data_IF_690075129423
#
_entry.id   IF_690075129423
#
_cell.length_a   1.000
_cell.length_b   1.000
_cell.length_c   1.000
_cell.angle_alpha   90.00
_cell.angle_beta   90.00
_cell.angle_gamma   90.00
#
_symmetry.space_group_name_H-M   'P 1'
#
loop_
_entity.id
_entity.type
_entity.pdbx_description
1 polymer ?
#
# COMPACT_ATOMS: atom_id res chain seq x y z
N UNK A 1 12.17 -16.24 -24.71
CA UNK A 1 13.78 -15.64 -25.08
C UNK A 1 14.09 -14.35 -24.55
N UNK A 2 14.63 -13.91 -23.46
CA UNK A 2 14.85 -12.69 -22.93
C UNK A 2 15.90 -12.25 -22.52
N UNK A 3 16.54 -11.21 -23.27
CA UNK A 3 17.54 -10.89 -23.30
C UNK A 3 18.62 -11.43 -21.82
N UNK A 4 20.10 -11.10 -22.29
CA UNK A 4 20.52 -11.72 -21.30
C UNK A 4 21.05 -10.54 -19.88
N UNK A 5 20.86 -9.24 -20.14
CA UNK A 5 21.10 -8.73 -18.95
C UNK A 5 19.44 -8.10 -18.68
N UNK A 6 18.86 -8.51 -18.85
CA UNK A 6 17.53 -8.27 -18.00
C UNK A 6 17.25 -9.08 -16.44
N UNK A 7 17.38 -8.42 -15.64
CA UNK A 7 17.13 -8.74 -14.17
C UNK A 7 15.44 -9.29 -14.10
N UNK A 8 15.05 -10.85 -13.66
CA UNK A 8 13.70 -10.41 -13.94
C UNK A 8 13.74 -10.54 -12.61
N UNK A 9 12.52 -9.86 -11.81
CA UNK A 9 11.48 -9.89 -10.90
C UNK A 9 10.24 -10.44 -11.00
N UNK A 10 10.70 -11.95 -10.59
CA UNK A 10 9.11 -12.25 -10.41
C UNK A 10 8.02 -11.80 -9.33
N UNK A 11 7.04 -11.26 -9.64
CA UNK A 11 6.09 -11.26 -8.97
C UNK A 11 5.16 -12.06 -9.05
N UNK A 12 4.96 -13.01 -8.59
CA UNK A 12 3.93 -14.60 -8.40
C UNK A 12 3.05 -13.75 -7.67
N UNK A 13 1.56 -14.25 -8.04
CA UNK A 13 0.59 -14.53 -6.98
C UNK A 13 0.70 -15.74 -6.52
N UNK A 14 0.07 -15.58 -5.26
CA UNK A 14 0.06 -16.54 -3.84
C UNK A 14 -0.10 -17.74 -5.51
N UNK A 15 -1.07 -18.06 -5.83
CA UNK A 15 -1.05 -19.21 -6.72
C UNK A 15 -0.24 -20.08 -7.83
N UNK A 16 0.62 -18.51 -8.13
CA UNK A 16 1.88 -19.15 -9.09
C UNK A 16 2.93 -18.92 -8.76
N UNK A 17 2.88 -19.16 -7.06
CA UNK A 17 4.50 -19.47 -6.11
C UNK A 17 5.00 -20.48 -6.19
N UNK A 18 4.44 -21.87 -6.38
CA UNK A 18 4.91 -23.02 -6.27
C UNK A 18 5.63 -22.78 -8.17
N UNK A 19 4.87 -22.90 -9.00
CA UNK A 19 5.24 -23.14 -10.27
C UNK A 19 6.55 -22.17 -10.16
N UNK A 20 6.28 -21.07 -9.98
CA UNK A 20 7.50 -19.49 -10.33
C UNK A 20 8.66 -19.87 -9.29
N UNK A 21 8.61 -20.25 -8.51
CA UNK A 21 9.86 -21.29 -7.66
C UNK A 21 10.26 -22.55 -8.04
N UNK A 22 9.37 -23.38 -8.65
CA UNK A 22 9.87 -24.77 -9.19
C UNK A 22 10.84 -24.30 -10.30
N UNK A 23 10.49 -23.81 -11.37
CA UNK A 23 10.65 -22.69 -12.56
C UNK A 23 11.88 -22.07 -12.46
N UNK A 24 12.29 -21.26 -10.93
CA UNK A 24 13.26 -20.98 -10.92
C UNK A 24 14.73 -21.32 -9.85
N UNK A 25 14.14 -22.61 -9.19
CA UNK A 25 14.85 -23.56 -9.17
C UNK A 25 15.58 -24.22 -10.23
N UNK A 26 15.04 -24.69 -11.06
CA UNK A 26 15.51 -25.41 -12.25
C UNK A 26 16.62 -25.13 -12.76
N UNK A 27 16.19 -23.07 -12.84
CA UNK A 27 17.13 -22.59 -13.82
C UNK A 27 18.75 -21.94 -12.73
N UNK A 28 18.78 -22.00 -11.48
CA UNK A 28 19.38 -22.11 -10.49
C UNK A 28 20.36 -23.21 -10.46
N UNK A 29 20.00 -24.40 -10.52
CA UNK A 29 20.70 -25.89 -10.62
C UNK A 29 21.46 -25.90 -11.95
N UNK A 30 20.61 -24.72 -13.07
CA UNK A 30 21.68 -25.19 -14.64
C UNK A 30 22.71 -24.15 -14.79
N UNK A 31 22.55 -22.98 -13.45
CA UNK A 31 23.37 -21.76 -14.04
C UNK A 31 24.88 -21.49 -13.10
N UNK A 32 26.09 -21.52 -13.27
CA UNK A 32 26.89 -21.04 -12.92
C UNK A 32 26.28 -19.71 -12.27
N UNK A 33 26.06 -19.18 -10.72
CA UNK A 33 25.89 -18.00 -10.37
C UNK A 33 26.81 -17.33 -10.37
N UNK A 34 26.78 -16.40 -11.12
CA UNK A 34 27.98 -14.97 -11.53
C UNK A 34 28.25 -14.51 -10.06
N UNK A 35 28.71 -14.45 -9.18
CA UNK A 35 28.64 -13.63 -8.12
C UNK A 35 28.43 -12.25 -8.97
N UNK A 36 27.71 -11.45 -7.84
CA UNK A 36 27.68 -10.06 -8.08
C UNK A 36 28.62 -9.22 -8.35
N UNK A 37 28.91 -8.72 -9.34
CA UNK A 37 30.13 -7.55 -9.60
C UNK A 37 30.04 -6.35 -8.58
N UNK A 38 31.09 -6.49 -7.68
CA UNK A 38 31.13 -5.49 -6.98
C UNK A 38 31.20 -4.28 -7.98
N UNK A 39 30.09 -3.54 -8.25
CA UNK A 39 30.24 -2.29 -9.26
C UNK A 39 30.04 -1.51 -7.96
N UNK A 40 31.50 -0.25 -7.57
CA UNK A 40 31.48 0.29 -6.77
C UNK A 40 30.31 1.21 -7.49
N UNK A 41 29.16 1.67 -6.86
CA UNK A 41 28.10 2.89 -7.39
C UNK A 41 28.76 3.43 -6.14
N UNK A 42 29.83 4.64 -7.06
CA UNK A 42 30.48 5.62 -6.21
C UNK A 42 29.01 7.20 -6.53
N UNK A 43 28.00 6.93 -5.69
CA UNK A 43 27.14 8.10 -5.74
C UNK A 43 28.40 9.20 -5.36
N UNK A 44 28.46 10.34 -6.10
CA UNK A 44 28.88 11.10 -5.00
C UNK A 44 27.96 12.05 -5.32
N UNK A 45 27.25 12.27 -3.51
CA UNK A 45 26.48 13.14 -3.56
C UNK A 45 26.73 14.60 -4.09
N UNK A 46 26.03 15.26 -5.23
CA UNK A 46 26.20 16.23 -5.52
C UNK A 46 24.99 17.11 -4.77
N UNK A 47 25.99 18.27 -3.36
CA UNK A 47 25.10 19.30 -2.71
C UNK A 47 24.56 19.76 -3.66
N UNK A 48 23.14 19.75 -3.56
CA UNK A 48 22.04 20.62 -3.98
C UNK A 48 21.67 20.93 -2.67
N UNK A 49 22.38 22.13 -2.27
CA UNK A 49 21.57 22.96 -0.82
C UNK A 49 19.95 23.24 -1.81
N UNK A 50 19.18 22.82 -0.87
CA UNK A 50 17.98 23.43 -0.96
C UNK A 50 16.44 22.23 -0.01
N UNK A 51 16.41 21.87 0.46
CA UNK A 51 15.34 22.83 1.68
C UNK A 51 14.57 22.16 2.45
N UNK A 52 15.21 21.32 3.32
CA UNK A 52 14.38 20.95 4.61
C UNK A 52 14.87 21.57 5.67
N UNK A 53 14.52 22.22 6.43
CA UNK A 53 14.87 23.37 7.41
C UNK A 53 15.91 22.47 8.21
N UNK A 54 17.00 22.67 9.52
CA UNK A 54 17.57 22.01 10.34
C UNK A 54 16.44 21.47 11.42
N UNK A 55 15.47 21.54 11.28
CA UNK A 55 14.74 20.86 12.69
C UNK A 55 14.61 19.22 12.23
N UNK A 56 15.72 18.75 11.48
CA UNK A 56 15.53 17.36 10.85
C UNK A 56 16.25 15.94 11.74
N UNK A 57 16.37 16.71 13.22
CA UNK A 57 16.95 15.72 13.84
C UNK A 57 15.82 14.20 14.71
N UNK A 58 14.53 14.67 14.19
CA UNK A 58 13.33 13.71 14.31
C UNK A 58 12.95 12.53 13.09
N UNK A 59 13.06 11.84 13.28
CA UNK A 59 13.00 10.66 12.30
C UNK A 59 11.36 10.89 12.00
N UNK A 60 11.02 10.10 10.60
CA UNK A 60 9.42 10.02 10.37
C UNK A 60 9.02 8.67 11.07
N UNK A 61 8.34 9.13 12.22
CA UNK A 61 7.73 7.56 12.76
C UNK A 61 6.75 7.16 11.80
N UNK A 62 6.68 5.88 11.36
CA UNK A 62 5.77 4.77 10.38
C UNK A 62 5.71 3.75 11.08
N UNK A 63 4.33 3.66 11.23
CA UNK A 63 3.59 2.41 11.95
C UNK A 63 3.53 1.36 11.74
N UNK A 64 3.13 0.46 11.79
CA UNK A 64 3.02 -1.29 10.76
C UNK A 64 2.05 -1.60 12.07
N UNK A 65 0.60 -1.17 11.70
CA UNK A 65 -0.20 -1.98 12.74
C UNK A 65 -0.43 -3.58 12.57
N UNK A 66 -0.07 -4.66 13.43
CA UNK A 66 -0.75 -5.90 13.52
C UNK A 66 0.00 -6.56 12.15
N UNK A 67 1.31 -6.63 11.71
CA UNK A 67 2.14 -7.28 11.00
C UNK A 67 2.41 -8.85 10.72
N UNK A 68 1.64 -9.46 11.94
CA UNK A 68 1.55 -10.82 12.43
C UNK A 68 0.28 -11.05 11.79
N UNK A 69 -0.61 -10.33 11.53
CA UNK A 69 -2.07 -10.45 11.12
C UNK A 69 -2.29 -9.96 9.97
N UNK A 70 -1.95 -8.54 9.84
CA UNK A 70 -2.21 -8.05 8.43
C UNK A 70 -1.04 -8.35 7.42
N UNK A 71 -0.70 -8.94 7.07
CA UNK A 71 0.25 -8.65 5.90
C UNK A 71 0.57 -9.91 4.87
N UNK A 72 -0.72 -9.66 4.21
CA UNK A 72 -0.72 -11.09 3.09
C UNK A 72 -0.40 -10.33 1.56
N UNK A 73 -0.53 -11.17 0.58
CA UNK A 73 0.86 -11.10 -0.14
C UNK A 73 1.37 -9.99 -0.28
N UNK A 74 2.54 -9.84 0.95
CA UNK A 74 3.48 -9.09 1.14
C UNK A 74 2.98 -7.51 0.95
N UNK A 75 2.11 -7.05 1.44
CA UNK A 75 1.64 -5.80 1.60
C UNK A 75 2.81 -4.82 2.39
N UNK A 76 3.57 -6.03 3.48
CA UNK A 76 4.51 -4.89 4.30
C UNK A 76 5.53 -4.53 2.83
N UNK A 77 5.57 -4.95 1.87
CA UNK A 77 6.64 -4.25 1.12
C UNK A 77 6.34 -3.09 0.87
N UNK A 78 5.23 -2.58 1.40
CA UNK A 78 4.82 -0.62 1.05
C UNK A 78 5.58 -0.31 1.98
N UNK A 79 5.67 -0.93 3.09
CA UNK A 79 6.45 0.07 4.04
C UNK A 79 8.31 -0.11 3.91
N UNK A 80 8.38 -1.14 2.84
CA UNK A 80 10.26 -0.80 2.65
C UNK A 80 10.33 -0.18 1.66
N UNK A 81 9.04 -0.27 0.73
CA UNK A 81 9.55 1.09 -0.37
C UNK A 81 8.86 2.66 0.41
N UNK A 82 8.50 2.68 1.47
CA UNK A 82 8.45 3.76 2.39
C UNK A 82 9.52 3.94 3.13
N UNK A 83 10.65 3.33 3.37
CA UNK A 83 12.12 3.45 4.25
C UNK A 83 13.31 3.65 3.06
N UNK A 84 12.77 3.07 2.31
CA UNK A 84 13.85 3.40 1.32
C UNK A 84 13.66 4.84 0.27
N UNK A 85 12.56 4.88 0.06
CA UNK A 85 12.06 6.45 -0.57
C UNK A 85 13.15 7.41 0.32
N UNK A 86 12.53 7.42 1.77
CA UNK A 86 12.93 8.24 2.61
C UNK A 86 14.82 8.38 2.59
N UNK A 87 15.07 6.98 2.93
CA UNK A 87 16.52 6.82 2.81
C UNK A 87 17.41 7.28 1.51
N UNK A 88 16.90 7.55 0.30
CA UNK A 88 17.28 7.84 -0.87
C UNK A 88 17.64 9.68 -0.65
N UNK A 89 16.13 9.87 -0.17
CA UNK A 89 16.86 11.65 0.53
C UNK A 89 17.16 11.95 1.81
N UNK A 90 17.48 11.45 2.48
CA UNK A 90 18.56 11.31 3.53
C UNK A 90 17.67 11.96 4.23
N UNK A 91 15.72 11.35 4.55
CA UNK A 91 15.16 11.52 5.83
C UNK A 91 15.05 10.34 6.38
N UNK A 92 15.59 11.07 8.02
CA UNK A 92 14.95 10.12 8.86
C UNK A 92 13.80 9.37 8.82
N UNK A 93 13.76 8.09 9.10
CA UNK A 93 12.38 7.57 9.50
C UNK A 93 13.15 6.19 10.16
N UNK A 94 11.81 6.06 10.83
CA UNK A 94 11.68 4.87 11.72
C UNK A 94 10.65 4.26 11.65
N UNK A 95 10.83 2.86 11.39
CA UNK A 95 9.62 1.82 11.72
C UNK A 95 9.10 0.89 12.88
N UNK A 96 8.09 1.31 13.19
CA UNK A 96 7.53 0.41 14.39
C UNK A 96 6.58 -0.39 13.92
N UNK A 97 6.53 -1.52 14.99
CA UNK A 97 5.57 -2.45 14.90
C UNK A 97 5.12 -3.03 15.65
N UNK A 98 3.60 -2.40 15.73
CA UNK A 98 2.63 -2.61 16.94
C UNK A 98 2.11 -4.27 16.69
N UNK A 99 2.74 -5.34 17.31
CA UNK A 99 2.11 -6.71 17.08
C UNK A 99 0.56 -7.29 17.83
N UNK A 100 0.09 -8.22 17.69
CA UNK A 100 -1.12 -8.75 18.76
C UNK A 100 -1.13 -8.84 19.99
N UNK A 101 -1.71 -7.50 20.78
CA UNK A 101 -1.39 -7.82 22.10
C UNK A 101 0.08 -7.15 22.80
N UNK A 102 0.62 -6.29 21.87
CA UNK A 102 0.96 -5.48 22.03
C UNK A 102 0.31 -4.19 22.58
N UNK A 103 1.20 -2.92 23.25
CA UNK A 103 0.59 -1.39 23.87
C UNK A 103 0.42 -0.68 22.76
N UNK A 104 -0.97 -0.35 22.52
CA UNK A 104 -1.55 0.30 21.18
C UNK A 104 -0.86 1.85 21.25
N UNK A 105 -0.27 2.23 20.85
CA UNK A 105 0.29 3.82 21.12
C UNK A 105 0.39 4.10 19.36
N UNK A 106 -0.47 5.06 18.91
CA UNK A 106 0.19 5.93 17.74
C UNK A 106 0.17 7.31 17.61
N UNK A 107 0.08 8.19 19.14
CA UNK A 107 0.07 9.62 19.18
C UNK A 107 1.11 10.19 18.37
N UNK A 108 2.50 9.45 18.09
CA UNK A 108 3.62 10.20 18.00
C UNK A 108 3.66 9.57 16.26
N UNK A 109 2.71 8.65 16.12
CA UNK A 109 3.02 8.30 14.25
C UNK A 109 2.56 9.35 12.81
N UNK A 110 3.65 9.43 12.29
CA UNK A 110 3.71 10.14 11.13
C UNK A 110 3.15 9.57 9.79
N UNK A 111 2.93 8.63 10.04
CA UNK A 111 2.31 7.30 8.96
C UNK A 111 2.06 5.93 10.03
N UNK A 112 0.67 5.62 9.52
CA UNK A 112 0.29 4.32 9.92
C UNK A 112 -0.28 3.41 8.73
N UNK A 113 0.27 2.73 8.53
CA UNK A 113 -0.09 1.27 7.79
C UNK A 113 -0.61 0.07 8.43
N UNK A 114 -1.80 -0.52 7.38
CA UNK A 114 -2.51 -1.64 7.97
C UNK A 114 -2.67 -2.53 6.48
N UNK A 115 -1.88 -3.59 6.94
CA UNK A 115 -2.46 -4.35 5.52
C UNK A 115 -3.78 -5.67 5.17
N UNK A 116 -3.31 -5.98 4.40
CA UNK A 116 -4.71 -7.28 4.13
C UNK A 116 -4.74 -8.24 5.07
N UNK A 117 -5.72 -9.12 5.64
CA UNK A 117 -5.14 -10.41 6.37
C UNK A 117 -6.65 -11.33 6.22
N UNK A 118 -6.20 -12.61 6.01
CA UNK A 118 -7.43 -13.74 5.86
C UNK A 118 -8.41 -13.43 7.51
N UNK A 119 -10.07 -13.56 6.99
CA UNK A 119 -10.83 -13.32 7.57
C UNK A 119 -10.89 -13.52 9.19
N UNK A 120 -10.01 -14.58 9.62
CA UNK A 120 -10.05 -14.83 11.02
C UNK A 120 -8.91 -13.84 11.93
N UNK A 121 -7.62 -13.84 11.11
CA UNK A 121 -6.96 -12.63 11.09
C UNK A 121 -7.13 -11.65 11.30
N UNK A 122 -8.33 -11.06 9.92
CA UNK A 122 -8.48 -9.37 10.30
C UNK A 122 -9.57 -9.36 11.27
N UNK A 123 -10.45 -10.43 11.64
CA UNK A 123 -11.10 -10.66 12.81
C UNK A 123 -10.38 -10.02 14.20
N UNK A 124 -9.45 -10.67 14.48
CA UNK A 124 -8.69 -10.46 15.16
C UNK A 124 -7.99 -9.13 15.46
N UNK A 125 -7.30 -8.90 14.54
CA UNK A 125 -6.88 -7.37 14.30
C UNK A 125 -8.01 -6.45 14.32
N UNK A 126 -9.31 -6.51 14.26
CA UNK A 126 -10.41 -5.72 14.42
C UNK A 126 -11.05 -5.18 15.28
N UNK A 127 -10.72 -6.70 16.38
CA UNK A 127 -11.02 -6.41 17.57
C UNK A 127 -10.00 -5.88 18.19
N UNK A 128 -9.20 -5.65 18.50
CA UNK A 128 -7.79 -5.60 18.98
C UNK A 128 -7.87 -3.65 18.86
N UNK A 129 -8.15 -3.42 17.23
CA UNK A 129 -8.16 -1.79 16.70
C UNK A 129 -9.31 -1.68 17.47
N UNK A 130 -10.51 -2.01 17.71
CA UNK A 130 -11.76 -1.11 18.02
C UNK A 130 -11.60 -0.95 20.23
N UNK A 131 -10.73 -1.47 20.43
CA UNK A 131 -10.24 -1.37 21.92
C UNK A 131 -9.72 0.62 21.37
N UNK A 132 -9.12 0.50 20.65
CA UNK A 132 -8.10 1.80 20.69
C UNK A 132 -8.92 3.16 19.36
N UNK A 133 -9.92 2.16 19.25
CA UNK A 133 -11.23 2.96 18.09
C UNK A 133 -10.66 4.33 18.36
N UNK A 134 -11.00 4.79 19.61
CA UNK A 134 -10.71 6.72 19.64
C UNK A 134 -9.61 7.25 19.31
N UNK A 135 -8.65 6.55 19.69
CA UNK A 135 -7.07 6.81 19.43
C UNK A 135 -6.80 6.66 17.53
N UNK A 136 -7.52 5.94 17.16
CA UNK A 136 -7.19 5.86 15.57
C UNK A 136 -7.56 6.98 14.90
N UNK A 137 -9.82 7.50 15.20
CA UNK A 137 -10.19 8.05 14.58
C UNK A 137 -9.76 9.62 14.90
N UNK A 138 -9.05 9.97 16.02
CA UNK A 138 -8.35 11.37 17.04
C UNK A 138 -7.16 11.38 15.57
N UNK A 139 -6.40 10.19 15.59
CA UNK A 139 -5.04 10.78 14.49
C UNK A 139 -6.25 10.65 13.12
N UNK A 140 -6.98 10.50 12.72
CA UNK A 140 -7.10 10.39 11.49
C UNK A 140 -7.99 11.89 11.20
N UNK A 141 -8.93 12.32 12.46
CA UNK A 141 -9.39 13.19 12.52
C UNK A 141 -8.46 14.59 13.19
N UNK A 142 -6.97 14.77 12.68
CA UNK A 142 -6.17 15.13 13.34
C UNK A 142 -5.13 15.08 11.93
N UNK A 143 -5.76 14.85 10.79
CA UNK A 143 -5.17 14.69 9.48
C UNK A 143 -3.90 13.88 9.54
N UNK A 144 -3.81 12.76 9.82
CA UNK A 144 -3.05 12.05 10.45
C UNK A 144 -2.96 11.14 8.76
N UNK A 145 -1.77 10.75 8.50
CA UNK A 145 -1.45 10.08 7.24
C UNK A 145 -1.93 8.39 7.25
N UNK A 146 -2.82 8.18 6.76
CA UNK A 146 -2.83 6.23 6.60
C UNK A 146 -3.15 5.74 5.49
N UNK A 147 -2.53 5.03 5.58
CA UNK A 147 -2.56 3.88 4.06
C UNK A 147 -3.16 2.22 4.71
N UNK A 148 -4.30 2.08 4.18
CA UNK A 148 -5.00 0.79 4.43
C UNK A 148 -5.00 0.03 3.38
N UNK A 149 -5.05 -1.15 3.32
CA UNK A 149 -4.87 -2.36 2.46
C UNK A 149 -5.77 -3.47 2.36
N UNK A 150 -6.80 -3.68 1.98
CA UNK A 150 -7.67 -4.87 1.50
C UNK A 150 -8.82 -4.76 2.78
N UNK A 151 -8.20 -5.78 4.20
CA UNK A 151 -8.89 -6.22 5.20
C UNK A 151 -8.73 -5.18 6.08
N UNK A 152 -7.31 -4.60 6.12
CA UNK A 152 -7.24 -2.75 6.68
C UNK A 152 -7.81 -1.87 6.25
N UNK A 153 -8.41 -1.56 4.92
CA UNK A 153 -9.35 -0.88 4.12
C UNK A 153 -10.34 -1.28 5.15
N UNK A 154 -11.31 -2.24 4.75
CA UNK A 154 -12.40 -2.67 5.43
C UNK A 154 -13.17 -2.84 6.84
N UNK A 155 -11.61 -2.63 7.73
CA UNK A 155 -12.04 -2.42 9.25
C UNK A 155 -12.13 -0.54 9.58
N UNK A 156 -11.29 -0.10 8.84
CA UNK A 156 -11.78 1.59 8.54
C UNK A 156 -13.45 1.55 8.73
N UNK A 157 -13.98 0.82 7.65
CA UNK A 157 -15.48 1.74 7.57
C UNK A 157 -16.58 0.95 8.75
N UNK A 158 -17.63 1.05 8.55
CA UNK A 158 -18.95 0.97 9.42
C UNK A 158 -18.63 -0.88 9.81
N UNK A 159 -18.74 -1.40 8.73
CA UNK A 159 -19.17 -3.13 9.04
C UNK A 159 -18.28 -3.62 7.62
N UNK A 160 -18.26 -4.89 8.06
CA UNK A 160 -17.06 -6.14 7.09
C UNK A 160 -17.57 -7.29 7.08
N UNK A 161 -17.73 -8.42 6.45
CA UNK A 161 -18.05 -9.70 6.24
C UNK A 161 -16.89 -10.79 6.60
N UNK A 162 -17.11 -11.75 7.13
CA UNK A 162 -16.75 -12.87 8.07
C UNK A 162 -17.80 -14.31 7.39
N UNK A 163 -17.53 -14.80 6.53
CA UNK A 163 -18.61 -15.83 6.14
C UNK A 163 -19.76 -15.37 5.96
N UNK A 164 -20.61 -15.70 6.50
CA UNK A 164 -22.01 -14.85 6.69
C UNK A 164 -22.13 -13.91 7.85
N UNK A 165 -21.44 -13.53 8.53
CA UNK A 165 -20.98 -13.12 10.25
C UNK A 165 -20.89 -11.39 9.47
N UNK A 166 -21.67 -10.50 10.13
CA UNK A 166 -21.37 -8.77 9.69
C UNK A 166 -20.52 -8.75 10.80
N UNK A 167 -19.05 -8.28 10.52
CA UNK A 167 -18.57 -7.75 11.55
C UNK A 167 -18.47 -6.10 11.84
N UNK A 168 -18.56 -5.93 13.12
CA UNK A 168 -18.17 -4.50 13.25
C UNK A 168 -17.36 -3.54 12.79
N UNK A 169 -17.12 -2.30 12.01
CA UNK A 169 -15.71 -1.94 11.96
C UNK A 169 -15.48 -0.92 12.56
N UNK A 170 -14.23 -0.08 12.35
CA UNK A 170 -14.35 1.35 13.35
C UNK A 170 -15.12 2.31 13.43
N UNK A 171 -15.79 2.41 11.46
CA UNK A 171 -16.55 3.66 11.27
C UNK A 171 -15.91 4.66 11.23
N UNK A 172 -14.42 5.32 10.94
CA UNK A 172 -13.95 6.12 10.64
C UNK A 172 -13.91 6.13 9.57
N UNK A 173 -14.40 5.42 8.43
CA UNK A 173 -15.05 6.12 7.54
C UNK A 173 -16.54 5.52 6.83
N UNK A 174 -17.40 6.48 6.06
CA UNK A 174 -18.71 5.95 6.13
C UNK A 174 -18.63 5.26 4.57
N UNK A 175 -18.23 3.95 4.83
CA UNK A 175 -18.01 3.04 4.20
C UNK A 175 -18.98 1.90 4.66
N UNK A 176 -19.60 0.53 3.56
CA UNK A 176 -19.82 -0.69 4.11
C UNK A 176 -19.25 -1.49 3.23
N UNK A 177 -18.92 -3.08 4.02
CA UNK A 177 -18.85 -3.80 2.69
C UNK A 177 -19.28 -5.03 2.79
N UNK A 178 -20.30 -5.66 1.53
CA UNK A 178 -20.89 -6.20 1.27
C UNK A 178 -21.06 -7.15 0.84
N UNK A 179 -21.21 -8.41 1.05
CA UNK A 179 -21.36 -9.71 0.14
C UNK A 179 -21.74 -9.70 -0.97
N UNK A 180 -20.78 -10.33 -2.54
CA UNK A 180 -21.54 -10.21 -3.49
C UNK A 180 -22.76 -11.14 -3.20
N UNK A 181 -23.75 -10.73 -4.24
CA UNK A 181 -25.14 -11.03 -4.54
C UNK A 181 -25.53 -12.63 -4.91
N UNK A 182 -23.82 -13.20 -5.47
CA UNK A 182 -24.35 -14.86 -5.97
C UNK A 182 -23.15 -15.03 -5.85
N UNK A 183 -22.92 -16.35 -4.24
CA UNK A 183 -21.72 -16.88 -3.82
C UNK A 183 -20.62 -16.33 -3.39
N UNK A 184 -19.46 -17.28 -3.17
CA UNK A 184 -18.05 -16.86 -2.92
C UNK A 184 -17.09 -15.99 -4.25
N UNK A 185 -18.14 -14.97 -4.70
CA UNK A 185 -16.80 -14.62 -5.88
C UNK A 185 -16.57 -13.45 -5.85
N UNK A 186 -14.91 -14.13 -6.04
CA UNK A 186 -14.01 -13.33 -5.54
C UNK A 186 -13.24 -12.24 -6.58
N UNK A 187 -13.09 -11.02 -6.93
CA UNK A 187 -12.60 -10.22 -7.69
C UNK A 187 -11.02 -10.03 -7.86
N UNK A 188 -10.47 -10.83 -8.87
CA UNK A 188 -9.08 -11.27 -8.99
C UNK A 188 -8.50 -10.74 -10.36
N UNK A 189 -8.35 -9.61 -10.12
CA UNK A 189 -7.50 -9.03 -11.76
C UNK A 189 -6.46 -8.10 -10.95
N UNK A 190 -5.24 -7.80 -12.43
CA UNK A 190 -4.91 -6.57 -12.50
C UNK A 190 -5.59 -5.38 -12.80
N UNK A 191 -5.31 -4.43 -12.39
CA UNK A 191 -6.33 -3.35 -11.86
C UNK A 191 -5.44 -2.23 -12.18
N UNK A 192 -5.93 -0.53 -13.00
CA UNK A 192 -5.45 0.18 -13.16
C UNK A 192 -6.57 1.49 -12.99
N UNK A 193 -6.13 2.36 -12.35
CA UNK A 193 -6.67 3.12 -11.99
C UNK A 193 -6.41 4.85 -12.38
N UNK A 194 -7.00 5.99 -12.44
CA UNK A 194 -6.62 7.18 -12.19
C UNK A 194 -6.83 7.53 -11.34
N UNK A 195 -5.89 8.66 -10.19
CA UNK A 195 -5.93 9.16 -8.87
C UNK A 195 -5.03 10.38 -9.17
N UNK A 196 -6.05 11.55 -8.11
CA UNK A 196 -5.75 12.57 -8.43
C UNK A 196 -4.49 13.13 -7.56
N UNK A 197 -3.79 12.09 -7.10
CA UNK A 197 -2.45 12.02 -6.16
C UNK A 197 -1.72 11.56 -7.27
N UNK A 198 -1.46 11.11 -8.28
CA UNK A 198 -0.79 10.71 -9.46
C UNK A 198 -1.04 11.01 -10.73
N UNK A 199 0.01 10.93 -11.23
CA UNK A 199 0.06 11.46 -12.62
C UNK A 199 0.16 10.80 -13.59
N UNK A 200 0.88 9.58 -13.36
CA UNK A 200 0.68 8.01 -13.61
C UNK A 200 -0.73 7.17 -13.51
N UNK A 201 -1.39 5.83 -14.42
CA UNK A 201 -2.06 5.64 -13.75
C UNK A 201 -1.77 4.77 -12.22
N UNK A 202 -2.53 4.28 -11.37
CA UNK A 202 -2.18 3.55 -10.33
C UNK A 202 -2.80 2.23 -10.37
N UNK A 203 -1.52 1.01 -10.46
CA UNK A 203 -1.41 -0.10 -10.99
C UNK A 203 -1.35 -1.13 -9.61
N UNK A 204 -2.32 -2.05 -9.31
CA UNK A 204 -1.80 -2.99 -8.46
C UNK A 204 -2.98 -4.30 -9.25
N UNK A 205 -2.81 -5.05 -7.76
CA UNK A 205 -3.85 -6.52 -7.97
C UNK A 205 -4.97 -6.68 -6.97
N UNK A 206 -5.98 -6.83 -7.44
CA UNK A 206 -6.98 -7.18 -6.73
C UNK A 206 -7.36 -8.46 -5.99
N UNK A 207 -7.52 -8.68 -5.07
CA UNK A 207 -8.23 -10.58 -4.25
C UNK A 207 -8.79 -9.95 -3.17
N UNK A 208 -10.46 -9.93 -3.46
CA UNK A 208 -11.10 -9.68 -2.47
C UNK A 208 -12.59 -10.18 -2.77
N UNK A 209 -13.12 -10.61 -1.24
CA UNK A 209 -14.70 -11.36 -1.97
C UNK A 209 -15.83 -10.01 -1.88
N UNK A 210 -15.38 -9.17 -0.67
CA UNK A 210 -16.24 -7.66 -0.23
C UNK A 210 -16.75 -7.07 -1.29
N UNK A 211 -17.68 -6.25 -0.99
CA UNK A 211 -18.05 -5.23 -2.04
C UNK A 211 -18.37 -4.48 -1.36
N UNK A 212 -17.22 -3.39 -1.34
CA UNK A 212 -17.35 -1.65 -0.59
C UNK A 212 -18.30 -0.95 -0.86
N UNK A 213 -19.27 0.07 -0.34
CA UNK A 213 -19.85 0.77 -0.73
C UNK A 213 -19.37 1.81 -0.17
N UNK A 214 -18.99 3.17 -0.95
CA UNK A 214 -19.18 4.43 -0.14
C UNK A 214 -20.03 5.10 0.15
N UNK A 215 -20.32 5.83 1.17
CA UNK A 215 -20.95 7.17 1.40
C UNK A 215 -21.40 8.43 0.79
N UNK A 216 -22.10 8.76 1.48
CA UNK A 216 -22.48 10.31 0.33
C UNK A 216 -21.13 10.94 0.78
N UNK A 217 -20.42 11.67 -0.22
CA UNK A 217 -19.79 12.54 -0.23
C UNK A 217 -18.09 11.97 0.27
N UNK A 218 -18.05 10.89 -0.11
CA UNK A 218 -16.67 10.09 0.28
C UNK A 218 -16.11 10.22 -1.23
N UNK A 219 -14.82 10.47 -1.32
CA UNK A 219 -14.01 10.50 -2.81
C UNK A 219 -13.21 8.90 -2.98
N UNK A 220 -13.72 7.96 -3.79
CA UNK A 220 -12.66 7.09 -3.98
C UNK A 220 -11.49 7.32 -4.37
N UNK A 221 -10.03 6.81 -3.98
CA UNK A 221 -9.08 6.52 -4.52
C UNK A 221 -8.73 6.93 -5.71
N UNK A 222 -9.48 6.10 -6.33
CA UNK A 222 -9.40 6.44 -8.12
C UNK A 222 -10.06 5.54 -8.83
N UNK A 223 -10.17 6.13 -10.11
CA UNK A 223 -11.17 5.54 -10.91
C UNK A 223 -10.83 4.55 -11.52
N UNK A 224 -11.26 3.37 -12.12
CA UNK A 224 -11.16 1.91 -12.82
C UNK A 224 -10.89 2.32 -14.04
N UNK A 225 -9.45 2.58 -15.01
CA UNK A 225 -9.37 2.92 -16.22
C UNK A 225 -8.83 1.55 -17.16
N UNK A 226 -8.93 0.63 -16.28
CA UNK A 226 -8.73 -1.19 -17.10
C UNK A 226 -9.97 -1.86 -17.58
N UNK A 227 -9.43 -2.81 -18.84
CA UNK A 227 -10.36 -3.74 -19.12
C UNK A 227 -10.63 -4.21 -18.09
N UNK A 228 -10.01 -4.54 -17.13
CA UNK A 228 -10.56 -5.72 -15.95
C UNK A 228 -10.34 -4.97 -14.57
N UNK A 229 -10.83 -6.11 -14.09
CA UNK A 229 -10.69 -5.13 -12.51
C UNK A 229 -11.95 -4.24 -12.47
N UNK A 230 -12.43 -4.23 -10.86
CA UNK A 230 -13.62 -3.56 -10.61
C UNK A 230 -13.16 -2.78 -9.26
N UNK A 231 -12.36 -2.46 -8.68
CA UNK A 231 -12.40 -1.64 -7.47
C UNK A 231 -12.91 -2.17 -6.22
N UNK A 232 -13.88 -1.49 -5.79
CA UNK A 232 -14.81 -1.50 -4.46
C UNK A 232 -15.70 -2.58 -5.06
N UNK A 233 -16.44 -2.25 -5.80
CA UNK A 233 -17.97 -3.76 -6.21
C UNK A 233 -18.10 -3.62 -7.73
N UNK A 234 -18.52 -4.28 -8.06
CA UNK A 234 -19.09 -4.84 -9.22
C UNK A 234 -19.32 -4.09 -10.06
N UNK A 235 -19.89 -2.45 -9.64
CA UNK A 235 -20.71 -1.78 -10.38
C UNK A 235 -20.26 -0.32 -10.04
N UNK A 236 -19.21 0.17 -8.97
CA UNK A 236 -18.62 1.74 -9.34
C UNK A 236 -17.82 2.27 -10.05
N UNK A 237 -17.31 1.12 -10.94
CA UNK A 237 -16.32 1.72 -11.53
C UNK A 237 -14.51 2.46 -11.04
N UNK A 238 -14.78 2.46 -9.68
CA UNK A 238 -14.13 2.87 -8.51
C UNK A 238 -13.13 1.70 -7.73
N UNK A 239 -11.94 2.61 -7.13
CA UNK A 239 -11.52 1.54 -5.98
C UNK A 239 -10.99 2.69 -4.74
N UNK A 240 -11.19 2.29 -3.54
CA UNK A 240 -10.65 2.76 -2.46
C UNK A 240 -11.48 4.06 -1.63
N UNK A 241 -11.14 4.72 -1.08
CA UNK A 241 -11.91 5.47 -0.81
C UNK A 241 -10.36 6.73 -0.48
N UNK A 242 -10.71 7.95 -0.70
CA UNK A 242 -9.58 8.77 0.31
C UNK A 242 -10.64 9.88 1.25
N UNK A 243 -10.16 9.59 2.20
CA UNK A 243 -11.16 10.72 3.69
C UNK A 243 -9.30 11.24 4.03
N UNK A 244 -9.67 12.39 3.87
CA UNK A 244 -8.31 13.79 4.58
C UNK A 244 -7.43 13.02 3.85
N UNK A 245 -5.88 12.52 4.86
CA UNK A 245 -5.02 12.02 4.49
C UNK A 245 -5.08 10.30 4.64
N UNK A 246 -5.66 10.14 4.79
CA UNK A 246 -6.35 8.43 4.40
C UNK A 246 -6.42 7.64 2.94
N UNK A 247 -5.70 7.21 2.79
CA UNK A 247 -6.03 6.07 1.35
C UNK A 247 -6.33 4.72 2.05
N UNK A 248 -7.55 4.02 1.59
CA UNK A 248 -8.29 2.66 1.60
C UNK A 248 -7.98 2.66 0.40
N UNK A 249 -7.66 1.03 -0.18
CA UNK A 249 -7.52 0.65 -1.06
C UNK A 249 -7.47 -0.97 -1.35
N UNK A 250 -8.39 -1.78 -2.17
CA UNK A 250 -8.40 -2.89 -2.90
C UNK A 250 -6.34 -3.37 -3.20
N UNK A 251 -6.20 -2.64 -3.61
CA UNK A 251 -5.01 -2.67 -4.55
C UNK A 251 -3.53 -3.52 -3.94
N UNK A 252 -3.10 -4.68 -4.08
CA UNK A 252 -1.97 -5.11 -3.49
C UNK A 252 -1.16 -5.38 -4.22
N UNK A 253 0.21 -5.37 -4.27
CA UNK A 253 1.10 -5.64 -5.24
C UNK A 253 2.68 -5.72 -4.77
N UNK A 254 3.20 -5.33 -3.55
CA UNK A 254 2.73 -4.28 -2.75
C UNK A 254 2.44 -3.05 -3.17
N UNK A 255 1.51 -2.24 -3.27
CA UNK A 255 0.77 -0.90 -3.88
C UNK A 255 2.17 0.13 -4.57
N UNK A 256 2.53 0.48 -3.45
CA UNK A 256 3.58 1.88 -3.72
C UNK A 256 4.96 1.32 -4.73
N UNK A 257 4.90 -0.08 -4.88
CA UNK A 257 6.58 -0.62 -5.95
C UNK A 257 6.24 -0.21 -7.13
N UNK A 258 5.39 -0.16 -7.56
CA UNK A 258 5.14 0.64 -8.58
C UNK A 258 3.83 1.80 -9.14
N UNK A 259 4.24 2.10 -7.84
CA UNK A 259 3.23 3.54 -7.59
C UNK A 259 4.36 4.79 -6.98
N UNK A 260 5.69 5.00 -7.23
CA UNK A 260 6.51 6.28 -6.38
C UNK A 260 5.80 7.19 -6.44
N UNK A 261 4.57 7.99 -6.93
CA UNK A 261 4.06 9.21 -6.61
C UNK A 261 3.06 8.85 -5.30
N UNK A 262 2.73 7.87 -5.43
CA UNK A 262 1.38 7.37 -4.26
C UNK A 262 2.75 7.48 -2.94
N UNK A 263 3.67 6.62 -3.18
CA UNK A 263 4.83 6.72 -1.87
C UNK A 263 4.79 7.95 -1.43
N UNK A 264 5.64 9.13 -2.95
CA UNK A 264 6.02 10.12 -2.30
C UNK A 264 4.78 11.51 -1.88
N UNK A 265 3.60 10.96 -2.32
CA UNK A 265 2.49 11.56 -1.63
C UNK A 265 2.11 11.58 0.00
N UNK A 266 2.31 10.24 0.19
CA UNK A 266 2.16 10.01 1.83
C UNK A 266 3.55 10.46 2.80
N UNK A 267 4.45 10.02 2.03
CA UNK A 267 5.80 11.03 2.38
C UNK A 267 5.82 12.22 2.85
N UNK A 268 5.33 12.97 1.77
CA UNK A 268 4.96 14.36 1.71
C UNK A 268 3.92 15.06 2.28
N UNK A 269 3.16 14.42 2.41
CA UNK A 269 1.76 15.15 3.76
C UNK A 269 1.92 14.82 5.14
N UNK A 270 2.55 13.51 5.20
CA UNK A 270 3.63 13.49 6.78
C UNK A 270 4.60 14.14 7.23
N UNK A 271 5.49 14.40 6.06
CA UNK A 271 6.42 15.56 6.55
C UNK A 271 5.81 17.14 6.55
N UNK A 272 5.07 17.17 5.94
CA UNK A 272 4.49 18.91 5.92
C UNK A 272 2.96 19.05 7.43
N UNK A 273 2.30 18.01 7.06
CA UNK A 273 1.38 17.84 9.02
C UNK A 273 2.81 17.89 10.19
N UNK A 274 3.78 16.95 9.87
CA UNK A 274 4.89 17.34 11.33
C UNK A 274 5.65 18.35 11.22
N UNK A 275 5.83 19.12 10.12
CA UNK A 275 6.49 20.18 10.08
C UNK A 275 5.30 21.41 9.92
N UNK A 276 4.16 21.10 9.96
CA UNK A 276 3.04 23.07 9.83
C UNK A 276 3.56 23.38 8.56
N UNK A 277 4.17 23.23 7.85
CA UNK A 277 4.39 23.55 6.28
C UNK A 277 4.32 22.67 5.08
N UNK A 278 4.20 23.20 3.91
CA UNK A 278 4.25 22.37 2.84
C UNK A 278 5.56 21.99 2.40
N UNK A 279 6.04 20.78 2.48
CA UNK A 279 7.08 20.02 2.19
C UNK A 279 6.64 19.17 0.25
N UNK A 280 8.14 19.82 -0.40
CA UNK A 280 8.50 19.23 -1.76
C UNK A 280 9.23 18.24 -1.18
N UNK A 281 9.11 17.06 -1.72
CA UNK A 281 10.37 16.37 -1.95
C UNK A 281 11.04 16.59 -3.12
N UNK A 282 12.39 16.15 -2.58
CA UNK A 282 13.66 16.32 -3.91
C UNK A 282 12.68 15.14 -5.32
N UNK A 283 13.11 15.00 -6.32
CA UNK A 283 13.04 14.03 -7.03
C UNK A 283 14.02 12.71 -7.27
N UNK A 284 13.54 11.80 -7.07
CA UNK A 284 14.38 10.84 -7.77
C UNK A 284 14.08 10.25 -8.97
N UNK A 285 15.11 8.93 -9.17
CA UNK A 285 15.06 8.49 -10.66
C UNK A 285 14.16 7.12 -10.60
N UNK A 286 13.00 7.39 -10.95
CA UNK A 286 11.89 6.38 -10.51
C UNK A 286 11.62 6.08 -12.15
N UNK A 287 12.78 5.93 -12.86
CA UNK A 287 12.74 5.16 -14.53
C UNK A 287 12.66 3.59 -14.13
N UNK A 288 13.04 2.87 -13.38
CA UNK A 288 12.25 1.73 -13.42
C UNK A 288 11.01 1.61 -12.58
N UNK A 289 10.40 1.95 -12.00
CA UNK A 289 9.45 1.97 -11.15
C UNK A 289 8.25 2.51 -12.33
N UNK A 290 8.13 3.09 -13.28
CA UNK A 290 7.82 3.81 -13.88
C UNK A 290 8.07 3.20 -15.21
N UNK A 291 9.11 2.59 -15.85
CA UNK A 291 8.56 1.73 -17.04
C UNK A 291 8.14 0.43 -16.32
N UNK A 292 7.81 -0.42 -15.10
CA UNK A 292 7.44 -1.04 -14.96
C UNK A 292 5.63 -0.81 -14.80
N UNK A 293 5.27 0.36 -14.20
CA UNK A 293 4.02 0.58 -14.59
C UNK A 293 3.56 1.03 -15.52
N UNK A 294 4.20 1.85 -16.98
CA UNK A 294 4.06 1.96 -17.81
C UNK A 294 3.64 0.74 -18.93
N UNK A 295 4.41 -0.75 -18.53
CA UNK A 295 4.20 -1.81 -18.67
C UNK A 295 3.16 -2.59 -18.80
N UNK A 296 2.73 -2.15 -17.57
CA UNK A 296 1.41 -2.86 -17.01
C UNK A 296 0.57 -1.80 -17.26
N UNK A 297 0.22 -0.44 -17.41
CA UNK A 297 -0.32 0.47 -18.01
C UNK A 297 -0.87 0.16 -19.55
N UNK A 298 -0.29 -0.30 -20.74
CA UNK A 298 -0.38 -0.39 -21.29
C UNK A 298 -0.91 -1.83 -21.91
N UNK A 299 -1.20 -3.24 -21.28
CA UNK A 299 -1.83 -4.11 -21.00
C UNK A 299 -3.09 -4.08 -20.61
N UNK A 300 -3.19 -3.35 -19.44
CA UNK A 300 -4.79 -3.12 -18.65
C UNK A 300 -5.51 -2.25 -19.05
N UNK A 301 -4.67 -0.82 -20.04
CA UNK A 301 -5.84 0.18 -20.85
C UNK A 301 -5.73 -0.07 -21.92
N UNK A 302 -6.74 0.09 -22.87
CA UNK A 302 -6.81 -0.14 -23.92
C UNK A 302 -7.63 1.32 -24.36
#
# INVERSE_FOLDING_TARGET
>A
DMPADWNMYAIANYTALPAVRAALMERADSAEIATPREGKLSVTPAVMANTIPPIQQEPLRIVHLFPDLLNLYGDGGNLKVLMQRCAWRGIPAQLEQIHYGDEFDISEADIVFMGGGPDCEQHLASQEILKNKEQLATYVEDDGVLLAICGGYQILGKNWLMGDEIVEGLSIIDAETKRANKGFDRLIENIALVSPIASHPVIGYENHAGRTHLGEGLEPFGQVVSTTGHGNNDTSGADGVRYKNVIGSYLHGPLLGKNPEVADWLIATALSRKFDQPVKLEVLDDTVELNANDFMAARLIK
#
